data_IF_039757805046
#
_entry.id   IF_039757805046
#
_cell.length_a   1.000
_cell.length_b   1.000
_cell.length_c   1.000
_cell.angle_alpha   90.00
_cell.angle_beta   90.00
_cell.angle_gamma   90.00
#
_symmetry.space_group_name_H-M   'P 1'
#
loop_
_entity.id
_entity.type
_entity.pdbx_description
1 polymer ?
#
# COMPACT_ATOMS: atom_id res chain seq x y z
N UNK A 1 3.40 4.42 25.29
CA UNK A 1 2.52 4.58 24.06
C UNK A 1 1.53 4.39 23.42
N UNK A 2 0.14 4.57 23.89
CA UNK A 2 -1.18 4.15 23.86
C UNK A 2 -1.43 3.56 22.08
N UNK A 3 -1.36 3.03 21.70
CA UNK A 3 -1.79 1.90 20.37
C UNK A 3 -2.61 2.64 19.29
N UNK A 4 -3.55 3.64 19.90
CA UNK A 4 -3.91 4.86 18.87
C UNK A 4 -3.01 5.67 18.19
N UNK A 5 -1.96 6.27 19.29
CA UNK A 5 -0.71 7.13 19.22
C UNK A 5 0.26 6.31 18.14
N UNK A 6 0.70 5.27 18.42
CA UNK A 6 1.44 3.81 17.33
C UNK A 6 0.78 3.98 16.19
N UNK A 7 -0.50 4.00 16.40
CA UNK A 7 -1.43 3.63 14.98
C UNK A 7 -1.28 5.18 14.23
N UNK A 8 -1.56 6.29 14.76
CA UNK A 8 -1.45 7.71 14.42
C UNK A 8 -0.13 7.82 13.37
N UNK A 9 0.85 7.34 13.93
CA UNK A 9 2.24 8.03 13.42
C UNK A 9 2.36 6.85 12.58
N UNK A 10 2.06 5.10 12.42
CA UNK A 10 2.53 4.73 11.86
C UNK A 10 1.55 4.62 10.04
N UNK A 11 0.29 5.59 10.54
CA UNK A 11 -0.71 6.39 9.32
C UNK A 11 0.01 7.19 8.82
N UNK A 12 0.99 8.21 9.24
CA UNK A 12 1.48 9.47 8.60
C UNK A 12 2.66 8.45 7.79
N UNK A 13 3.83 7.51 7.69
CA UNK A 13 4.26 6.60 7.06
C UNK A 13 3.60 5.82 5.96
N UNK A 14 2.17 5.53 6.30
CA UNK A 14 1.82 5.27 4.86
C UNK A 14 1.17 6.10 4.14
N UNK A 15 0.96 7.46 4.42
CA UNK A 15 0.70 8.77 3.49
C UNK A 15 2.04 9.01 3.01
N UNK A 16 3.31 8.96 3.43
CA UNK A 16 4.43 9.39 3.11
C UNK A 16 5.05 7.95 1.84
N UNK A 17 4.44 7.03 2.31
CA UNK A 17 4.26 5.97 1.28
C UNK A 17 3.88 5.81 -0.14
N UNK A 18 2.19 6.57 0.45
CA UNK A 18 1.34 6.36 -0.90
C UNK A 18 2.17 7.84 -1.78
N UNK A 19 2.66 8.75 -1.07
CA UNK A 19 3.10 10.26 -1.65
C UNK A 19 4.42 9.42 -2.48
N UNK A 20 5.58 9.14 -1.83
CA UNK A 20 6.42 8.07 -2.69
C UNK A 20 5.66 6.81 -4.04
N UNK A 21 5.17 6.60 -4.27
CA UNK A 21 4.17 5.71 -4.59
C UNK A 21 3.50 6.60 -6.24
N UNK A 22 3.16 7.47 -6.24
CA UNK A 22 2.76 8.72 -6.94
C UNK A 22 3.65 8.87 -7.71
N UNK A 23 4.64 8.90 -6.51
CA UNK A 23 6.48 10.22 -7.65
C UNK A 23 6.91 8.83 -8.65
N UNK A 24 6.43 7.27 -9.03
CA UNK A 24 6.30 6.39 -10.12
C UNK A 24 6.32 6.76 -11.29
N UNK A 25 5.21 7.16 -11.12
CA UNK A 25 4.15 7.52 -12.26
C UNK A 25 4.76 8.95 -12.98
N UNK A 26 5.58 9.95 -12.57
CA UNK A 26 6.46 11.33 -13.40
C UNK A 26 7.26 10.58 -13.50
N UNK A 27 8.03 9.47 -12.60
CA UNK A 27 9.38 9.06 -13.24
C UNK A 27 9.33 8.14 -14.02
N UNK A 28 8.34 7.39 -14.86
CA UNK A 28 7.99 6.76 -15.86
C UNK A 28 7.90 7.36 -17.08
N UNK A 29 7.08 8.74 -16.85
CA UNK A 29 7.05 9.37 -18.10
C UNK A 29 8.08 10.49 -18.33
N UNK A 30 8.65 10.58 -17.59
CA UNK A 30 9.74 11.59 -18.05
C UNK A 30 11.29 10.76 -17.98
N UNK A 31 11.96 9.71 -17.44
CA UNK A 31 13.29 9.04 -17.76
C UNK A 31 12.62 7.45 -18.51
N UNK A 32 11.32 7.45 -18.04
CA UNK A 32 10.83 5.79 -18.96
C UNK A 32 10.59 4.92 -18.14
N UNK A 33 9.86 3.82 -19.05
CA UNK A 33 9.32 2.61 -17.71
C UNK A 33 10.58 1.81 -16.97
N UNK A 34 10.61 1.75 -16.15
CA UNK A 34 11.83 0.76 -15.79
C UNK A 34 13.01 1.55 -15.43
N UNK A 35 13.06 3.07 -15.23
CA UNK A 35 14.19 4.07 -14.74
C UNK A 35 14.49 3.56 -13.39
N UNK A 36 15.68 3.85 -13.09
CA UNK A 36 16.23 4.07 -11.84
C UNK A 36 15.24 4.72 -10.79
N UNK A 37 15.10 6.09 -11.32
CA UNK A 37 14.05 7.07 -10.83
C UNK A 37 12.85 6.08 -10.05
N UNK A 38 12.42 5.38 -11.03
CA UNK A 38 10.99 5.37 -10.64
C UNK A 38 11.22 3.63 -9.78
N UNK A 39 12.30 3.09 -10.22
CA UNK A 39 12.83 1.57 -9.15
C UNK A 39 12.86 2.64 -7.92
N UNK A 40 13.41 3.33 -7.49
CA UNK A 40 13.82 4.18 -6.10
C UNK A 40 12.33 4.67 -5.60
N UNK A 41 11.88 5.54 -6.44
CA UNK A 41 10.16 5.60 -5.82
C UNK A 41 9.32 4.46 -5.29
N UNK A 42 9.74 3.39 -6.15
CA UNK A 42 9.06 2.02 -5.86
C UNK A 42 9.36 1.43 -4.50
N UNK A 43 10.96 1.33 -4.75
CA UNK A 43 11.19 0.79 -3.68
C UNK A 43 11.01 1.85 -2.24
N UNK A 44 11.05 2.91 -1.93
CA UNK A 44 10.63 3.70 -0.79
C UNK A 44 9.70 3.73 -0.48
N UNK A 45 8.83 3.61 -1.89
CA UNK A 45 7.16 3.81 -1.28
C UNK A 45 6.34 2.00 -0.70
N UNK A 46 7.44 1.58 -1.08
CA UNK A 46 6.73 -0.51 -0.65
C UNK A 46 7.31 -0.13 0.85
N UNK A 47 8.35 0.21 1.43
CA UNK A 47 9.13 -0.04 2.76
C UNK A 47 7.87 0.80 3.35
N UNK A 48 7.96 1.60 3.22
CA UNK A 48 6.71 2.71 4.11
C UNK A 48 5.33 2.39 4.14
N UNK A 49 5.07 1.96 2.31
CA UNK A 49 4.01 1.34 2.99
C UNK A 49 3.61 0.05 3.63
N UNK A 50 4.96 -0.90 4.07
CA UNK A 50 4.95 -2.06 4.44
C UNK A 50 4.33 -1.52 6.20
N UNK A 51 5.46 -0.34 6.75
CA UNK A 51 5.72 0.14 7.90
C UNK A 51 4.18 0.57 7.79
N UNK A 52 3.81 1.30 7.51
CA UNK A 52 2.45 2.03 7.12
C UNK A 52 1.01 1.58 7.45
N UNK A 53 1.16 0.09 6.92
CA UNK A 53 0.20 -1.00 6.73
C UNK A 53 -0.50 -1.36 7.91
N UNK A 54 0.64 -1.35 8.65
CA UNK A 54 0.40 -1.60 10.59
C UNK A 54 -0.49 -0.73 10.94
N UNK A 55 -0.16 1.08 10.90
CA UNK A 55 -1.20 1.51 11.30
C UNK A 55 -2.38 1.61 10.96
N UNK A 56 -2.50 1.61 9.52
CA UNK A 56 -3.80 1.19 9.00
C UNK A 56 -5.14 -0.32 9.65
N UNK A 57 -3.63 -1.03 9.73
CA UNK A 57 -4.56 -2.65 10.29
C UNK A 57 -4.78 -2.45 11.57
N UNK A 58 -3.92 -1.53 12.68
CA UNK A 58 -4.06 -1.34 14.21
C UNK A 58 -5.68 -0.53 14.39
N UNK A 59 -6.07 0.08 13.44
CA UNK A 59 -7.50 1.26 13.56
C UNK A 59 -8.39 -0.05 13.27
N UNK A 60 -8.46 -1.30 12.19
CA UNK A 60 -9.31 -1.82 11.96
C UNK A 60 -9.16 -3.36 13.01
N UNK A 61 -8.27 -3.77 13.57
CA UNK A 61 -7.96 -4.87 14.21
C UNK A 61 -8.93 -5.45 14.79
N UNK A 62 -10.24 -4.61 15.73
CA UNK A 62 -11.17 -5.01 16.67
C UNK A 62 -12.59 -5.49 15.60
N UNK A 63 -12.08 -4.77 14.54
CA UNK A 63 -13.63 -4.80 13.69
C UNK A 63 -13.49 -5.83 12.61
N UNK A 64 -12.56 -6.12 11.94
CA UNK A 64 -11.86 -7.15 10.89
C UNK A 64 -12.09 -8.43 11.52
N UNK A 65 -11.54 -8.52 12.79
CA UNK A 65 -11.20 -9.97 12.81
C UNK A 65 -10.21 -11.03 12.36
N UNK A 66 -10.25 -12.15 12.25
CA UNK A 66 -9.45 -13.10 11.81
C UNK A 66 -8.98 -12.89 10.21
N UNK A 67 -10.52 -12.29 9.96
CA UNK A 67 -10.58 -12.45 8.21
C UNK A 67 -9.19 -11.36 7.67
N UNK A 68 -9.21 -10.10 8.38
CA UNK A 68 -8.34 -9.20 8.52
C UNK A 68 -7.41 -9.10 8.80
N UNK A 69 -7.37 -10.00 10.36
CA UNK A 69 -6.10 -10.44 9.99
C UNK A 69 -4.90 -11.15 8.80
N UNK A 70 -5.55 -11.98 8.28
CA UNK A 70 -5.02 -12.88 7.20
C UNK A 70 -4.95 -11.57 6.18
N UNK A 71 -5.96 -11.24 5.59
CA UNK A 71 -5.68 -10.05 4.51
C UNK A 71 -4.44 -9.27 5.03
N UNK A 72 -4.36 -8.83 6.14
CA UNK A 72 -3.49 -8.22 6.22
C UNK A 72 -1.85 -8.42 6.28
N UNK A 73 -1.41 -9.86 6.39
CA UNK A 73 -0.72 -10.40 6.18
C UNK A 73 0.11 -10.89 4.93
N UNK A 74 -0.99 -11.20 4.42
CA UNK A 74 -0.72 -11.19 2.52
C UNK A 74 -0.56 -10.42 1.75
N UNK A 75 -0.93 -9.07 2.14
CA UNK A 75 -0.70 -7.70 1.48
C UNK A 75 0.64 -7.31 2.35
N UNK A 76 1.21 -7.42 3.33
CA UNK A 76 2.16 -7.43 3.93
C UNK A 76 3.17 -8.62 2.98
N UNK A 77 2.81 -9.63 2.84
CA UNK A 77 4.15 -10.38 2.25
C UNK A 77 4.28 -10.27 0.82
N UNK A 78 2.84 -9.76 0.04
CA UNK A 78 3.28 -9.04 -1.12
C UNK A 78 3.79 -7.84 -1.36
N UNK A 79 4.22 -6.99 -0.83
CA UNK A 79 4.75 -5.76 -0.71
C UNK A 79 6.15 -6.03 -0.19
N UNK A 80 6.56 -7.25 0.68
CA UNK A 80 7.79 -7.48 0.71
C UNK A 80 8.37 -8.05 0.02
N UNK A 81 7.67 -8.84 -0.96
CA UNK A 81 8.46 -9.70 -2.10
C UNK A 81 8.57 -8.81 -3.23
N UNK A 82 7.49 -7.78 -3.61
CA UNK A 82 7.26 -6.54 -4.37
C UNK A 82 8.82 -5.78 -4.08
N UNK A 83 9.06 -5.09 -2.58
CA UNK A 83 10.19 -4.64 -2.76
C UNK A 83 11.75 -5.56 -2.78
N UNK A 84 12.01 -6.73 -2.36
CA UNK A 84 12.48 -7.57 -3.41
C UNK A 84 13.01 -7.70 -4.74
N UNK A 85 12.00 -7.69 -5.56
CA UNK A 85 11.80 -7.61 -7.03
C UNK A 85 12.52 -6.43 -7.21
N UNK A 86 11.58 -5.12 -7.02
CA UNK A 86 12.12 -3.84 -7.37
C UNK A 86 13.80 -3.91 -7.15
N UNK A 87 14.09 -4.67 -5.85
CA UNK A 87 15.86 -4.13 -5.33
C UNK A 87 16.50 -4.98 -6.58
N UNK A 88 15.88 -6.09 -6.94
CA UNK A 88 16.50 -6.86 -7.97
C UNK A 88 16.67 -6.52 -9.14
N UNK A 89 15.57 -5.53 -9.86
CA UNK A 89 15.92 -4.81 -10.64
C UNK A 89 16.63 -3.74 -11.03
N UNK A 90 16.65 -3.15 -9.60
CA UNK A 90 18.10 -2.24 -9.60
C UNK A 90 19.66 -2.28 -9.37
N UNK A 91 19.32 -3.82 -9.56
CA UNK A 91 20.97 -4.86 -9.71
C UNK A 91 21.20 -5.32 -10.92
N UNK A 92 20.19 -4.70 -11.92
CA UNK A 92 19.62 -5.26 -13.01
C UNK A 92 19.71 -6.84 -13.31
N UNK A 93 19.17 -7.37 -12.10
CA UNK A 93 18.66 -9.16 -12.12
C UNK A 93 17.50 -9.20 -12.41
N UNK A 94 16.60 -9.71 -13.33
CA UNK A 94 15.47 -10.22 -14.11
C UNK A 94 14.68 -10.69 -13.01
N UNK A 95 13.41 -10.33 -12.10
CA UNK A 95 12.93 -11.05 -11.51
C UNK A 95 12.27 -11.67 -12.00
N UNK A 96 11.89 -12.22 -12.71
CA UNK A 96 11.38 -13.24 -13.59
C UNK A 96 12.56 -14.54 -13.56
N UNK A 97 13.39 -14.42 -13.25
CA UNK A 97 14.70 -15.46 -13.02
C UNK A 97 14.39 -16.64 -11.44
N UNK A 98 13.80 -15.24 -10.59
CA UNK A 98 13.20 -15.79 -9.52
C UNK A 98 12.24 -16.80 -9.57
N UNK A 99 11.63 -17.64 -10.27
CA UNK A 99 10.74 -18.29 -10.81
C UNK A 99 9.35 -18.58 -9.58
N UNK A 100 9.50 -19.37 -8.41
CA UNK A 100 8.42 -19.98 -7.41
C UNK A 100 8.15 -18.54 -6.54
N UNK A 101 9.36 -17.15 -6.71
CA UNK A 101 9.07 -15.97 -5.72
C UNK A 101 8.78 -15.16 -6.08
N UNK A 102 8.68 -14.81 -7.85
CA UNK A 102 7.66 -13.76 -8.57
C UNK A 102 6.73 -14.08 -8.28
N UNK A 103 6.22 -15.74 -8.81
CA UNK A 103 4.55 -16.46 -8.95
C UNK A 103 4.39 -15.87 -7.48
N UNK A 104 4.75 -16.35 -5.97
CA UNK A 104 4.40 -16.01 -5.18
C UNK A 104 3.97 -14.60 -4.87
N UNK A 105 4.64 -13.51 -5.29
CA UNK A 105 5.25 -12.25 -5.15
C UNK A 105 3.69 -11.59 -6.17
N UNK A 106 3.44 -11.83 -7.37
CA UNK A 106 2.51 -11.73 -8.07
C UNK A 106 0.97 -12.09 -6.96
N UNK A 107 0.94 -13.64 -6.71
CA UNK A 107 -0.05 -13.66 -6.25
C UNK A 107 -0.75 -13.72 -5.10
N UNK A 108 0.25 -13.18 -3.76
CA UNK A 108 0.17 -12.47 -2.73
C UNK A 108 -0.16 -10.98 -2.61
N UNK A 109 0.16 -10.33 -3.73
CA UNK A 109 0.45 -9.14 -4.00
C UNK A 109 -1.12 -9.02 -4.61
N UNK A 110 -1.68 -9.33 -5.58
CA UNK A 110 -2.99 -9.68 -5.96
C UNK A 110 -4.13 -9.95 -4.68
N UNK A 111 -3.91 -10.75 -4.43
CA UNK A 111 -4.48 -10.79 -3.34
C UNK A 111 -4.78 -10.43 -1.85
N UNK A 112 -3.55 -10.01 -1.64
CA UNK A 112 -3.47 -9.01 -0.69
C UNK A 112 -4.00 -7.65 -1.10
N UNK A 113 -4.15 -7.09 -2.20
CA UNK A 113 -4.75 -5.85 -2.51
C UNK A 113 -6.27 -5.86 -2.97
N UNK A 114 -6.45 -6.92 -2.85
CA UNK A 114 -8.03 -7.63 -3.36
C UNK A 114 -8.65 -7.52 -1.63
N UNK A 115 -8.04 -8.77 -0.90
CA UNK A 115 -8.28 -8.99 0.33
C UNK A 115 -8.93 -8.05 1.72
N UNK A 116 -7.44 -7.38 1.57
CA UNK A 116 -7.04 -6.03 2.52
C UNK A 116 -7.93 -5.69 2.64
N UNK A 117 -8.71 -4.07 1.15
CA UNK A 117 -9.46 -3.39 1.29
C UNK A 117 -10.90 -4.00 1.55
N UNK A 118 -11.28 -5.11 0.90
CA UNK A 118 -12.65 -5.79 1.59
C UNK A 118 -12.48 -6.11 3.10
N UNK A 119 -11.42 -6.23 3.72
CA UNK A 119 -11.58 -6.33 5.01
C UNK A 119 -11.97 -4.94 5.63
N UNK A 120 -11.61 -3.84 4.94
CA UNK A 120 -11.67 -2.30 5.86
C UNK A 120 -12.76 -2.20 5.22
N UNK A 121 -13.14 -2.13 3.81
CA UNK A 121 -14.84 -2.03 3.56
C UNK A 121 -15.69 -2.98 4.30
N UNK A 122 -15.63 -4.33 5.41
CA UNK A 122 -16.58 -5.28 5.80
C UNK A 122 -16.46 -4.42 7.08
N UNK A 123 -15.39 -3.75 7.57
CA UNK A 123 -15.10 -3.55 9.11
C UNK A 123 -15.50 -2.00 9.25
N UNK A 124 -15.60 -1.01 7.92
CA UNK A 124 -16.56 0.02 7.97
C UNK A 124 -15.93 1.35 8.73
N UNK A 125 -14.63 1.04 9.68
CA UNK A 125 -13.68 2.04 10.20
C UNK A 125 -13.11 2.87 9.71
N UNK A 126 -12.80 2.65 8.20
CA UNK A 126 -11.98 3.54 7.16
C UNK A 126 -12.84 3.98 6.20
N UNK A 127 -13.21 5.26 5.69
CA UNK A 127 -13.76 5.99 4.28
C UNK A 127 -13.43 4.70 3.07
N UNK A 128 -14.52 4.67 2.60
CA UNK A 128 -14.92 3.74 1.85
C UNK A 128 -14.22 3.82 0.60
N UNK A 129 -13.83 4.83 -0.06
CA UNK A 129 -13.36 5.42 -1.33
C UNK A 129 -12.04 4.90 -1.17
N UNK A 130 -10.89 4.82 -0.39
CA UNK A 130 -9.78 4.30 -0.74
C UNK A 130 -9.81 3.23 -1.05
N UNK A 131 -10.41 1.89 0.09
CA UNK A 131 -10.46 0.75 -0.18
C UNK A 131 -11.10 0.17 -2.05
N UNK A 132 -12.10 1.45 -2.44
CA UNK A 132 -12.41 1.15 -3.80
C UNK A 132 -11.39 1.51 -4.88
N UNK A 133 -10.78 2.74 -4.70
CA UNK A 133 -9.74 2.82 -5.51
C UNK A 133 -8.48 1.81 -5.62
N UNK A 134 -8.31 0.92 -4.45
CA UNK A 134 -7.50 0.02 -4.78
C UNK A 134 -7.60 -0.84 -4.81
N UNK A 135 -8.89 -1.67 -5.11
CA UNK A 135 -9.60 -2.79 -5.69
C UNK A 135 -9.52 -2.42 -7.56
N UNK A 136 -10.31 -1.21 -7.82
CA UNK A 136 -10.74 -0.70 -8.90
C UNK A 136 -9.03 -0.27 -10.14
N UNK A 137 -8.33 0.33 -9.16
CA UNK A 137 -6.62 -0.20 -9.78
C UNK A 137 -6.68 -1.34 -10.22
N UNK A 138 -7.28 -1.84 -9.99
CA UNK A 138 -6.59 -3.94 -10.66
C UNK A 138 -7.16 -3.96 -11.98
N UNK A 139 -7.88 -3.57 -12.12
CA UNK A 139 -8.56 -3.12 -13.27
C UNK A 139 -8.52 -2.42 -14.86
N UNK A 140 -7.53 -1.32 -13.90
CA UNK A 140 -6.66 -0.15 -14.95
C UNK A 140 -5.21 -0.86 -15.46
N UNK A 141 -4.53 -1.66 -14.57
CA UNK A 141 -3.37 -2.35 -14.79
C UNK A 141 -2.84 -3.09 -16.02
N UNK A 142 -4.51 -4.10 -16.10
CA UNK A 142 -4.31 -4.59 -17.64
C UNK A 142 -4.94 -3.86 -19.12
N UNK A 143 -4.74 -2.53 -19.41
CA UNK A 143 -5.47 -1.57 -19.89
C UNK A 143 -4.34 -0.93 -20.33
N UNK A 144 -3.98 -1.39 -21.79
CA UNK A 144 -2.51 -0.29 -22.78
C UNK A 144 -3.24 0.98 -21.96
N UNK A 145 -1.35 1.67 -22.53
CA UNK A 145 -1.44 3.03 -21.83
C UNK A 145 -1.56 3.68 -20.44
N UNK A 146 -2.87 2.96 -19.92
CA UNK A 146 -3.53 3.02 -18.26
C UNK A 146 -2.45 2.38 -17.59
N UNK A 147 -1.09 1.45 -17.93
CA UNK A 147 -0.39 0.96 -16.64
C UNK A 147 0.33 2.19 -15.34
N UNK A 148 0.74 3.25 -16.17
CA UNK A 148 1.76 3.72 -15.43
C UNK A 148 0.42 4.50 -14.46
N UNK A 149 -1.01 4.12 -14.27
CA UNK A 149 -1.56 4.89 -13.07
C UNK A 149 -2.26 4.26 -12.46
N UNK A 150 -1.48 3.03 -12.08
CA UNK A 150 -1.69 1.75 -11.28
C UNK A 150 -0.98 2.54 -10.06
N UNK A 151 0.37 3.00 -10.20
CA UNK A 151 1.32 3.75 -9.14
C UNK A 151 -0.15 4.79 -7.88
N UNK A 152 -0.13 5.35 -9.29
CA UNK A 152 -0.78 6.94 -8.59
C UNK A 152 -2.06 6.57 -7.78
N UNK A 153 -2.87 5.48 -8.59
CA UNK A 153 -3.84 4.91 -7.57
C UNK A 153 -4.21 4.55 -6.90
N UNK A 154 -2.98 3.55 -6.62
CA UNK A 154 -2.36 2.82 -5.25
C UNK A 154 -1.79 3.69 -4.37
N UNK A 155 -1.42 4.76 -4.54
CA UNK A 155 -0.63 5.76 -3.54
C UNK A 155 -1.87 6.67 -3.31
N UNK A 156 -2.63 7.23 -3.87
CA UNK A 156 -3.62 7.76 -3.12
C UNK A 156 -4.76 7.27 -2.67
N UNK A 157 -4.66 5.98 -2.72
CA UNK A 157 -5.44 4.91 -2.00
C UNK A 157 -4.88 4.78 -0.29
N UNK A 158 -2.93 4.82 -0.31
CA UNK A 158 -2.76 4.75 1.19
C UNK A 158 -2.90 6.12 1.87
N UNK A 159 -2.62 6.85 0.69
CA UNK A 159 -2.89 8.43 1.32
C UNK A 159 -4.72 8.49 1.91
N UNK A 160 -5.36 7.99 1.46
CA UNK A 160 -7.04 8.19 2.14
C UNK A 160 -6.93 7.72 3.00
N UNK A 161 -6.28 6.12 3.37
CA UNK A 161 -6.24 5.55 4.47
C UNK A 161 -5.38 5.94 5.58
N UNK A 162 -4.59 6.43 5.28
CA UNK A 162 -3.36 6.65 6.06
C UNK A 162 -4.06 8.20 6.93
N UNK A 163 -4.56 9.07 6.17
CA UNK A 163 -5.13 9.98 6.27
C UNK A 163 -6.06 10.39 7.17
N UNK A 164 -7.46 9.06 7.37
CA UNK A 164 -8.37 8.98 7.91
C UNK A 164 -8.26 8.42 9.50
N UNK A 165 -6.55 7.48 9.40
CA UNK A 165 -6.46 7.07 10.65
C UNK A 165 -5.97 7.94 11.23
N UNK A 166 -4.75 9.15 10.82
CA UNK A 166 -4.22 10.06 11.18
C UNK A 166 -5.26 11.23 11.99
N UNK A 167 -6.05 11.09 11.00
CA UNK A 167 -7.10 12.38 11.28
C UNK A 167 -7.95 12.32 12.78
N UNK A 168 -8.47 10.62 12.52
CA UNK A 168 -8.83 10.36 14.28
C UNK A 168 -8.20 10.71 15.28
N UNK A 169 -6.92 10.51 15.31
CA UNK A 169 -6.14 10.38 16.16
C UNK A 169 -6.55 11.86 16.96
N UNK A 170 -6.19 13.05 15.71
CA UNK A 170 -6.42 14.60 16.48
C UNK A 170 -7.49 14.81 17.47
N UNK A 171 -8.79 14.18 16.84
CA UNK A 171 -10.04 14.59 17.61
C UNK A 171 -9.95 13.29 19.14
N UNK A 172 -9.24 12.99 19.40
CA UNK A 172 -9.34 12.25 20.61
C UNK A 172 -8.62 12.97 21.56
N UNK A 173 -7.74 13.83 21.26
CA UNK A 173 -6.60 14.64 22.18
C UNK A 173 -8.10 15.77 22.79
N UNK A 174 -9.06 16.05 21.92
CA UNK A 174 -9.42 17.52 21.97
C UNK A 174 -11.23 17.24 22.96
N UNK A 175 -10.93 16.21 23.82
CA UNK A 175 -12.05 16.15 24.79
C UNK A 175 -11.78 16.53 26.01
N UNK A 176 -10.94 17.12 26.05
CA UNK A 176 -10.91 17.99 27.63
C UNK A 176 -11.30 19.17 27.53
N UNK A 177 -11.51 19.65 27.93
CA UNK A 177 -12.28 21.24 28.26
C UNK A 177 -13.83 21.14 28.57
#
# INVERSE_FOLDING_TARGET
MTIDKAAGWLALIAILGGISRIGMTPSSYIWGGDSDQELICAFIANILMVIGTFGIYLKQIKESGKFGFISFLILELGLILVTCTVWSSMLHVDPWEWGIVKTMEITTGMLGLILFPIAGLKARVLPKWPCILMIAMLFVGPIPMLEKWVALLWGLSYIGMGYAVWSTRNRSSHSWH
#
